data_IF_752171059499
#
_entry.id   IF_752171059499
#
_cell.length_a   1.000
_cell.length_b   1.000
_cell.length_c   1.000
_cell.angle_alpha   90.00
_cell.angle_beta   90.00
_cell.angle_gamma   90.00
#
_symmetry.space_group_name_H-M   'P 1'
#
loop_
_entity.id
_entity.type
_entity.pdbx_description
1 polymer ?
#
# COMPACT_ATOMS: atom_id res chain seq x y z
N UNK A 1 2.00 -6.61 11.74
CA UNK A 1 1.35 -6.85 13.14
C UNK A 1 0.87 -8.00 12.96
N UNK A 2 1.86 -8.91 14.17
CA UNK A 2 0.80 -10.39 14.30
C UNK A 2 -0.34 -9.94 15.08
N UNK A 3 -1.25 -10.77 15.47
CA UNK A 3 -2.64 -10.78 16.25
C UNK A 3 -3.11 -12.06 15.98
N UNK A 4 -4.02 -12.23 16.82
CA UNK A 4 -4.82 -13.79 17.15
C UNK A 4 -5.23 -14.01 15.65
N UNK A 5 -5.77 -13.28 14.94
CA UNK A 5 -6.31 -13.90 14.01
C UNK A 5 -5.40 -14.73 12.68
N UNK A 6 -3.82 -13.91 13.29
CA UNK A 6 -2.79 -15.11 12.23
C UNK A 6 -2.71 -16.13 12.52
N UNK A 7 -3.30 -16.62 14.20
CA UNK A 7 -3.16 -17.69 14.51
C UNK A 7 -4.25 -19.04 14.13
N UNK A 8 -4.62 -18.75 13.69
CA UNK A 8 -5.57 -19.71 12.76
C UNK A 8 -4.63 -20.65 11.71
N UNK A 9 -5.62 -22.29 11.78
CA UNK A 9 -5.26 -22.57 11.24
C UNK A 9 -4.55 -22.28 9.43
N UNK A 10 -3.57 -22.30 9.08
CA UNK A 10 -3.57 -22.34 7.79
C UNK A 10 -3.12 -21.12 6.94
N UNK A 11 -3.28 -19.84 8.06
CA UNK A 11 -2.75 -18.24 8.23
C UNK A 11 -1.68 -18.19 8.03
N UNK A 12 -0.86 -18.81 8.20
CA UNK A 12 1.15 -18.88 8.51
C UNK A 12 1.62 -19.23 7.79
N UNK A 13 1.23 -20.43 6.82
CA UNK A 13 1.21 -20.95 5.88
C UNK A 13 1.00 -20.38 4.34
N UNK A 14 -0.40 -19.94 4.31
CA UNK A 14 -0.34 -18.99 3.40
C UNK A 14 0.29 -17.58 2.88
N UNK A 15 0.92 -16.97 4.17
CA UNK A 15 1.30 -15.65 4.09
C UNK A 15 2.63 -15.98 3.88
N UNK A 16 3.72 -16.93 4.02
CA UNK A 16 4.59 -17.32 3.74
C UNK A 16 4.40 -17.90 2.37
N UNK A 17 3.65 -19.17 1.74
CA UNK A 17 3.41 -18.78 0.43
C UNK A 17 3.09 -17.77 -0.27
N UNK A 18 2.57 -16.66 -0.08
CA UNK A 18 2.24 -15.47 -0.99
C UNK A 18 3.72 -14.94 -0.70
N UNK A 19 4.12 -14.22 0.22
CA UNK A 19 5.20 -13.68 0.32
C UNK A 19 6.73 -14.35 -0.08
N UNK A 20 6.82 -15.49 -0.30
CA UNK A 20 7.55 -16.40 -1.26
C UNK A 20 7.17 -16.19 -3.14
N UNK A 21 6.02 -15.99 -3.32
CA UNK A 21 5.20 -15.80 -4.22
C UNK A 21 5.85 -14.73 -4.92
N UNK A 22 5.14 -13.37 -4.04
CA UNK A 22 5.83 -12.09 -4.20
C UNK A 22 7.24 -11.57 -4.46
N UNK A 23 8.27 -12.49 -4.18
CA UNK A 23 9.13 -12.34 -3.92
C UNK A 23 9.83 -13.05 -5.26
N UNK A 24 9.64 -14.07 -5.98
CA UNK A 24 10.11 -14.83 -6.86
C UNK A 24 9.45 -13.65 -8.52
N UNK A 25 8.32 -13.08 -7.90
CA UNK A 25 7.65 -12.02 -9.33
C UNK A 25 8.31 -10.98 -9.09
N UNK A 26 8.84 -10.64 -7.89
CA UNK A 26 9.78 -9.13 -8.11
C UNK A 26 10.96 -9.04 -8.49
N UNK A 27 11.34 -10.46 -8.04
CA UNK A 27 12.97 -10.89 -8.97
C UNK A 27 12.91 -11.55 -10.16
N UNK A 28 11.81 -11.68 -10.57
CA UNK A 28 11.51 -12.12 -12.32
C UNK A 28 12.09 -10.57 -13.21
N UNK A 29 11.42 -9.26 -12.44
CA UNK A 29 11.56 -8.56 -13.37
C UNK A 29 11.54 -7.37 -12.56
N UNK A 30 12.79 -6.97 -12.00
CA UNK A 30 13.07 -5.92 -10.88
C UNK A 30 12.73 -4.76 -11.64
N UNK A 31 12.77 -4.02 -12.79
CA UNK A 31 12.43 -2.71 -13.28
C UNK A 31 11.21 -2.62 -13.86
N UNK A 32 10.16 -3.41 -13.92
CA UNK A 32 8.89 -3.66 -13.81
C UNK A 32 8.68 -1.82 -13.53
N UNK A 33 7.57 -1.42 -14.08
CA UNK A 33 6.70 -0.16 -13.98
C UNK A 33 5.89 -0.61 -12.61
N UNK A 34 6.41 -0.11 -11.33
CA UNK A 34 5.74 0.21 -10.63
C UNK A 34 4.10 0.69 -10.14
N UNK A 35 3.26 -0.39 -9.98
CA UNK A 35 1.92 0.16 -10.20
C UNK A 35 1.55 0.87 -9.08
N UNK A 36 0.13 1.33 -8.93
CA UNK A 36 -0.55 2.48 -8.09
C UNK A 36 0.34 2.86 -6.88
N UNK A 37 -0.27 2.33 -6.03
CA UNK A 37 0.18 2.02 -4.45
C UNK A 37 1.89 2.14 -4.07
N UNK A 38 2.65 1.22 -5.05
CA UNK A 38 4.23 1.01 -4.79
C UNK A 38 5.19 2.63 -5.13
N UNK A 39 4.28 3.46 -6.41
CA UNK A 39 4.33 4.28 -6.94
C UNK A 39 4.31 5.34 -6.07
N UNK A 40 3.48 5.40 -5.34
CA UNK A 40 2.63 6.20 -4.32
C UNK A 40 3.88 6.26 -3.26
N UNK A 41 3.68 5.04 -2.49
CA UNK A 41 4.75 5.05 -1.45
C UNK A 41 6.31 5.73 -2.17
N UNK A 42 7.00 4.73 -3.40
CA UNK A 42 8.10 5.23 -3.77
C UNK A 42 8.18 6.65 -3.65
N UNK A 43 7.54 7.29 -3.96
CA UNK A 43 7.36 8.81 -4.15
C UNK A 43 7.07 9.79 -3.03
N UNK A 44 6.12 9.41 -1.91
CA UNK A 44 6.28 9.71 -0.53
C UNK A 44 7.84 9.69 0.00
N UNK A 45 7.88 8.60 -0.35
CA UNK A 45 9.37 8.14 0.28
C UNK A 45 10.83 9.18 -0.16
N UNK A 46 10.59 9.55 -1.17
CA UNK A 46 11.23 10.42 -1.62
C UNK A 46 11.76 12.01 -1.72
N UNK A 47 10.27 12.18 -1.66
CA UNK A 47 10.34 14.18 -1.04
C UNK A 47 10.62 14.03 0.24
N UNK A 48 12.14 14.98 0.13
CA UNK A 48 12.45 15.93 1.36
C UNK A 48 11.56 16.45 2.01
N UNK A 49 10.93 17.41 1.14
CA UNK A 49 10.23 18.35 1.85
C UNK A 49 8.66 17.80 2.42
N UNK A 50 8.62 17.16 4.02
CA UNK A 50 7.55 16.19 4.49
C UNK A 50 6.60 17.20 4.71
N UNK A 51 6.51 18.44 4.31
CA UNK A 51 4.85 19.30 4.16
C UNK A 51 4.06 18.81 3.25
N UNK A 52 4.20 18.53 1.54
CA UNK A 52 3.78 17.71 0.84
C UNK A 52 3.37 16.64 1.49
N UNK A 53 3.98 15.89 2.00
CA UNK A 53 3.54 14.91 2.20
C UNK A 53 2.13 14.45 3.37
N UNK A 54 2.49 15.80 4.39
CA UNK A 54 1.41 15.87 5.19
C UNK A 54 -0.21 16.42 4.48
N UNK A 55 0.36 17.66 3.04
CA UNK A 55 -0.70 17.73 2.43
C UNK A 55 -1.34 16.24 2.25
N UNK A 56 -0.82 15.71 1.89
CA UNK A 56 -1.62 14.38 0.89
C UNK A 56 -2.22 13.74 1.82
N UNK A 57 -1.67 13.42 3.22
CA UNK A 57 -2.71 12.78 4.38
C UNK A 57 -4.07 14.01 4.79
N UNK A 58 -3.86 15.37 4.22
CA UNK A 58 -4.72 16.29 4.65
C UNK A 58 -6.21 15.72 3.88
N UNK A 59 -5.33 15.74 2.34
CA UNK A 59 -6.43 15.71 1.45
C UNK A 59 -7.53 14.24 1.08
N UNK A 60 -6.55 12.81 1.95
CA UNK A 60 -6.61 11.90 2.21
C UNK A 60 -7.84 11.94 3.09
N UNK A 61 -7.89 12.44 4.26
CA UNK A 61 -8.46 12.73 5.27
C UNK A 61 -9.92 13.80 4.96
N UNK A 62 -10.00 14.17 3.94
CA UNK A 62 -10.72 15.38 3.57
C UNK A 62 -11.83 14.30 2.71
N UNK A 63 -11.16 13.49 1.57
CA UNK A 63 -11.62 13.13 1.23
C UNK A 63 -12.68 11.38 1.71
N UNK A 64 -12.03 11.50 2.65
CA UNK A 64 -13.11 9.93 3.86
C UNK A 64 -14.16 10.65 3.92
N UNK A 65 -13.93 11.99 4.30
CA UNK A 65 -15.45 12.63 4.54
C UNK A 65 -16.45 13.44 3.80
N UNK A 66 -15.98 13.56 2.19
CA UNK A 66 -16.54 14.00 1.38
C UNK A 66 -17.50 13.47 0.98
N UNK A 67 -18.67 14.29 1.52
CA UNK A 67 -20.21 13.71 0.79
C UNK A 67 -20.21 13.57 -0.63
N UNK A 68 -20.45 12.71 -1.58
CA UNK A 68 -20.42 12.38 -2.92
C UNK A 68 -21.54 13.17 -3.51
N UNK A 69 -20.86 13.76 -4.93
CA UNK A 69 -21.82 15.32 -5.10
C UNK A 69 -23.10 14.42 -5.34
N UNK A 70 -23.57 15.38 -5.05
CA UNK A 70 -25.07 14.58 -6.23
C UNK A 70 -25.09 15.28 -7.31
N UNK A 71 -25.07 14.35 -7.89
CA UNK A 71 -25.35 13.90 -9.37
C UNK A 71 -26.59 14.93 -9.81
N UNK A 72 -27.22 16.09 -10.16
CA UNK A 72 -28.35 16.68 -10.39
C UNK A 72 -28.72 15.84 -12.57
#
# INVERSE_FOLDING_TARGET
>A
MVTLNHTKDGVTEQLLEDIRSSINEIKANPNAELEEAAALYGMAQKIPDRSIVREFAYVYLDACYSQPKQIK
#
